data_IF_239914763460
#
_entry.id   IF_239914763460
#
_cell.length_a   1.000
_cell.length_b   1.000
_cell.length_c   1.000
_cell.angle_alpha   90.00
_cell.angle_beta   90.00
_cell.angle_gamma   90.00
#
_symmetry.space_group_name_H-M   'P 1'
#
loop_
_entity.id
_entity.type
_entity.pdbx_description
1 polymer ?
#
# COMPACT_ATOMS: atom_id res chain seq x y z
N UNK A 1 -3.18 -2.96 -10.10
CA UNK A 1 -4.59 -2.80 -9.82
C UNK A 1 -4.79 -1.40 -9.92
N UNK A 2 -6.40 -1.49 -10.56
CA UNK A 2 -6.81 -0.47 -10.48
C UNK A 2 -7.85 0.17 -9.79
N UNK A 3 -8.65 1.50 -9.92
CA UNK A 3 -9.94 1.58 -9.24
C UNK A 3 -10.30 2.84 -10.26
N UNK A 4 -9.74 2.66 -11.26
CA UNK A 4 -10.29 3.30 -12.49
C UNK A 4 -10.81 4.75 -12.50
N UNK A 5 -9.92 5.78 -11.77
CA UNK A 5 -9.92 7.11 -12.28
C UNK A 5 -10.37 7.91 -12.96
N UNK A 6 -11.32 8.78 -13.03
CA UNK A 6 -11.06 9.31 -14.33
C UNK A 6 -10.68 10.78 -14.03
N UNK A 7 -9.84 11.61 -15.56
CA UNK A 7 -9.80 12.53 -15.25
C UNK A 7 -10.59 13.40 -14.84
N UNK A 8 -10.18 14.85 -14.07
CA UNK A 8 -11.46 15.96 -13.57
C UNK A 8 -12.35 15.16 -12.18
N UNK A 9 -12.18 14.16 -11.86
CA UNK A 9 -12.88 13.50 -10.61
C UNK A 9 -12.01 13.94 -9.64
N UNK A 10 -13.42 14.20 -8.42
CA UNK A 10 -13.43 14.58 -7.25
C UNK A 10 -13.44 13.68 -5.93
N UNK A 11 -12.25 13.03 -5.56
CA UNK A 11 -12.30 12.23 -4.42
C UNK A 11 -12.14 12.99 -3.10
N UNK A 12 -12.16 12.78 -1.76
CA UNK A 12 -11.45 12.98 -0.89
C UNK A 12 -10.20 12.22 -0.59
N UNK A 13 -9.47 12.49 0.34
CA UNK A 13 -8.55 12.39 0.47
C UNK A 13 -8.13 10.52 1.31
N UNK A 14 -9.51 10.67 2.43
CA UNK A 14 -9.18 9.50 2.83
C UNK A 14 -10.10 8.53 1.65
N UNK A 15 -11.14 8.92 0.67
CA UNK A 15 -11.18 7.68 -0.42
C UNK A 15 -10.08 7.31 -1.10
N UNK A 16 -9.54 8.20 -1.19
CA UNK A 16 -7.87 8.14 -1.98
C UNK A 16 -7.46 7.08 -1.18
N UNK A 17 -6.94 7.31 -0.09
CA UNK A 17 -6.33 6.64 0.94
C UNK A 17 -6.52 4.98 0.76
N UNK A 18 -8.07 4.65 0.93
CA UNK A 18 -8.75 3.62 1.24
C UNK A 18 -8.56 2.48 -0.06
N UNK A 19 -8.46 3.77 -1.28
CA UNK A 19 -8.34 2.98 -2.83
C UNK A 19 -6.52 2.01 -2.49
N UNK A 20 -5.64 3.19 -2.41
CA UNK A 20 -4.42 2.52 -1.70
C UNK A 20 -4.58 1.78 -1.11
N UNK A 21 -4.89 1.58 -0.01
CA UNK A 21 -4.20 0.56 1.31
C UNK A 21 -5.50 -0.50 0.93
N UNK A 22 -6.77 -0.74 0.69
CA UNK A 22 -7.14 -1.25 0.49
C UNK A 22 -7.34 -2.57 -0.93
N UNK A 23 -7.86 -1.59 -2.18
CA UNK A 23 -7.57 -2.34 -3.51
C UNK A 23 -6.39 -2.32 -4.16
N UNK A 24 -4.98 -1.54 -3.90
CA UNK A 24 -3.81 -1.69 -4.03
C UNK A 24 -3.80 -0.56 -5.63
N UNK A 25 -4.76 0.54 -5.62
CA UNK A 25 -4.88 1.17 -6.61
C UNK A 25 -3.82 1.83 -7.12
N UNK A 26 -3.02 1.41 -8.22
CA UNK A 26 -1.88 1.92 -8.63
C UNK A 26 -2.13 3.89 -9.23
N UNK A 27 -3.06 3.61 -9.79
CA UNK A 27 -3.96 4.71 -10.61
C UNK A 27 -3.94 6.34 -9.26
N UNK A 28 -4.33 5.51 -8.44
CA UNK A 28 -4.57 6.56 -7.06
C UNK A 28 -2.80 6.98 -6.25
N UNK A 29 -2.36 5.68 -6.57
CA UNK A 29 -0.65 5.94 -6.10
C UNK A 29 0.01 6.96 -7.35
N UNK A 30 -0.27 7.14 -8.36
CA UNK A 30 0.11 7.72 -8.84
C UNK A 30 -0.41 9.62 -8.70
N UNK A 31 -1.94 9.47 -8.81
CA UNK A 31 -2.78 10.62 -8.61
C UNK A 31 -2.22 11.45 -7.12
N UNK A 32 -2.34 10.23 -5.98
CA UNK A 32 -1.84 11.38 -4.93
C UNK A 32 -0.36 11.51 -4.77
N UNK A 33 0.26 11.00 -5.05
CA UNK A 33 1.76 11.57 -5.84
C UNK A 33 2.32 12.95 -6.48
N UNK A 34 1.61 12.79 -7.10
CA UNK A 34 1.33 14.01 -8.21
C UNK A 34 0.18 15.62 -7.32
N UNK A 35 -0.24 15.01 -6.87
CA UNK A 35 -1.25 15.68 -6.06
C UNK A 35 -0.19 16.53 -4.90
N UNK A 36 0.27 15.76 -4.24
CA UNK A 36 1.49 16.01 -3.12
C UNK A 36 2.55 16.73 -2.84
N UNK A 37 3.01 16.59 -4.73
CA UNK A 37 4.74 16.52 -4.94
C UNK A 37 4.75 17.78 -6.59
N UNK A 38 3.38 17.58 -7.06
CA UNK A 38 3.37 17.64 -8.26
C UNK A 38 3.87 17.30 -9.31
N UNK A 39 4.73 15.89 -9.24
CA UNK A 39 4.93 15.13 -10.16
C UNK A 39 5.15 13.86 -9.58
N UNK A 40 5.54 12.83 -9.78
CA UNK A 40 5.82 11.11 -9.61
C UNK A 40 7.26 11.16 -9.24
N UNK A 41 7.29 11.82 -10.04
CA UNK A 41 9.35 11.71 -10.17
C UNK A 41 9.64 12.54 -8.48
N UNK A 42 8.98 13.93 -8.73
CA UNK A 42 8.96 14.75 -7.29
C UNK A 42 8.53 14.16 -5.75
N UNK A 43 7.26 12.80 -6.11
CA UNK A 43 7.05 12.49 -5.37
C UNK A 43 7.84 10.67 -4.86
N UNK A 44 8.38 10.26 -5.97
CA UNK A 44 9.80 9.03 -5.58
C UNK A 44 11.07 9.95 -5.09
N UNK A 45 11.44 10.57 -5.05
CA UNK A 45 12.77 11.38 -4.48
C UNK A 45 12.23 11.64 -3.28
N UNK A 46 11.05 12.06 -2.47
CA UNK A 46 10.46 11.94 -1.36
C UNK A 46 10.26 10.50 -0.50
N UNK A 47 10.00 9.74 -1.25
CA UNK A 47 10.54 8.59 -0.73
C UNK A 47 11.66 7.80 -0.41
N UNK A 48 12.59 7.94 -1.31
CA UNK A 48 13.98 7.72 -1.50
C UNK A 48 14.06 8.74 -0.17
N UNK A 49 14.22 9.94 -0.20
CA UNK A 49 14.53 10.56 1.10
C UNK A 49 14.01 10.44 2.80
N UNK A 50 13.07 10.11 2.22
CA UNK A 50 12.16 9.31 3.74
C UNK A 50 12.73 7.61 4.09
N UNK A 51 12.81 6.95 3.15
CA UNK A 51 13.86 5.63 3.23
C UNK A 51 14.83 5.78 3.75
N UNK A 52 15.55 6.73 3.09
CA UNK A 52 17.46 7.51 4.29
C UNK A 52 17.28 7.87 5.49
N UNK A 53 16.20 8.55 5.32
CA UNK A 53 16.02 9.14 7.04
C UNK A 53 15.97 8.25 8.46
N UNK A 54 14.36 6.90 7.86
CA UNK A 54 14.49 5.72 8.04
C UNK A 54 15.78 4.72 8.63
N UNK A 55 16.55 5.26 7.60
CA UNK A 55 18.17 3.77 7.89
C UNK A 55 17.44 2.71 7.03
N UNK A 56 16.41 2.57 6.02
CA UNK A 56 16.83 1.81 5.42
C UNK A 56 17.80 1.75 4.20
N UNK A 57 18.49 0.75 4.35
CA UNK A 57 20.18 1.41 3.51
C UNK A 57 20.06 0.18 2.45
N UNK A 58 18.93 -0.88 2.18
CA UNK A 58 18.65 -1.87 1.14
C UNK A 58 17.73 -0.94 0.43
N UNK A 59 16.94 0.10 0.47
CA UNK A 59 15.79 0.10 -0.69
C UNK A 59 16.12 1.67 -1.27
N UNK A 60 15.66 1.11 -2.43
CA UNK A 60 15.47 2.09 -3.53
C UNK A 60 14.06 2.30 -4.47
N UNK A 61 13.66 3.34 -4.41
CA UNK A 61 12.54 3.50 -5.36
C UNK A 61 12.52 4.05 -6.33
N UNK A 62 11.79 4.02 -7.53
CA UNK A 62 12.29 3.94 -9.04
C UNK A 62 10.64 4.56 -9.63
N UNK A 63 9.30 4.18 -8.63
CA UNK A 63 8.08 4.33 -9.05
C UNK A 63 7.44 4.66 -7.67
N UNK A 64 6.23 5.55 -7.46
CA UNK A 64 5.35 5.46 -6.15
C UNK A 64 4.63 4.20 -5.97
N UNK A 65 4.65 3.09 -6.89
CA UNK A 65 3.50 2.07 -6.89
C UNK A 65 3.86 0.85 -7.21
N UNK A 66 5.35 0.34 -7.34
CA UNK A 66 5.73 -0.52 -7.44
C UNK A 66 5.56 -2.04 -8.81
N UNK A 67 5.30 -1.34 -9.67
CA UNK A 67 4.78 -1.67 -11.19
C UNK A 67 6.15 -1.74 -12.06
N UNK A 68 7.41 -0.81 -11.88
CA UNK A 68 8.60 -1.08 -12.76
C UNK A 68 8.91 -2.56 -13.03
N UNK A 69 9.57 -2.54 -13.77
CA UNK A 69 10.06 -4.06 -14.27
C UNK A 69 11.94 -3.59 -14.03
N UNK A 70 11.92 -2.22 -13.36
CA UNK A 70 13.47 -2.11 -13.40
C UNK A 70 14.30 -3.01 -12.03
N UNK A 71 15.28 -3.40 -12.11
CA UNK A 71 15.72 -3.62 -10.95
C UNK A 71 16.80 -2.78 -10.16
N UNK A 72 16.58 -1.57 -9.99
CA UNK A 72 17.16 -0.69 -9.17
C UNK A 72 15.58 -0.12 -8.34
N UNK A 73 14.48 -0.65 -8.70
CA UNK A 73 13.23 -0.58 -7.85
C UNK A 73 13.57 -2.08 -6.72
N UNK A 74 14.03 -1.48 -5.56
CA UNK A 74 14.43 -2.96 -4.82
C UNK A 74 14.36 -2.27 -3.42
N UNK A 75 13.91 -3.56 -2.67
CA UNK A 75 13.52 -3.38 -0.89
C UNK A 75 14.38 -4.51 -0.60
N UNK A 76 14.34 -4.39 0.83
CA UNK A 76 14.73 -5.88 1.81
C UNK A 76 13.41 -6.00 2.93
N UNK A 77 13.25 -7.08 2.98
CA UNK A 77 12.50 -7.57 4.28
C UNK A 77 12.43 -7.08 6.00
N UNK A 78 13.71 -6.37 6.00
CA UNK A 78 14.34 -5.80 7.09
C UNK A 78 13.43 -4.28 6.98
N UNK A 79 13.58 -3.47 5.44
CA UNK A 79 13.84 -2.31 5.23
C UNK A 79 11.85 -1.81 5.19
N UNK A 80 11.48 -2.81 4.57
CA UNK A 80 9.99 -2.62 4.89
C UNK A 80 9.56 -3.11 5.86
N UNK A 81 10.28 -3.86 7.33
CA UNK A 81 9.49 -3.99 8.25
C UNK A 81 10.03 -2.40 9.14
N UNK A 82 11.23 -1.94 9.07
CA UNK A 82 11.30 -0.46 9.11
C UNK A 82 10.23 0.28 9.30
N UNK A 83 9.40 0.40 7.78
CA UNK A 83 8.85 0.94 7.45
C UNK A 83 7.56 0.73 7.74
N UNK A 84 6.77 0.09 7.62
CA UNK A 84 5.97 -0.98 8.67
C UNK A 84 5.72 -0.16 9.74
N UNK A 85 7.06 -0.39 10.35
CA UNK A 85 6.87 0.14 11.74
C UNK A 85 6.30 1.42 12.26
N UNK A 86 7.57 2.51 11.42
CA UNK A 86 7.19 3.52 11.22
C UNK A 86 5.98 4.04 11.10
N UNK A 87 5.51 3.76 10.21
CA UNK A 87 3.88 3.93 9.91
C UNK A 87 2.69 3.53 10.98
N UNK A 88 3.17 1.89 11.50
CA UNK A 88 2.29 1.49 12.42
C UNK A 88 2.07 2.48 13.52
N UNK A 89 3.31 2.91 14.20
CA UNK A 89 3.31 4.05 15.70
C UNK A 89 3.42 5.04 15.92
N UNK A 90 3.97 5.63 14.56
CA UNK A 90 3.86 7.10 14.41
C UNK A 90 2.54 7.68 13.57
N UNK A 91 1.58 6.99 12.87
CA UNK A 91 0.63 7.04 12.06
C UNK A 91 -0.39 5.59 12.14
N UNK A 92 -0.57 5.71 13.37
CA UNK A 92 -1.54 4.15 14.04
C UNK A 92 -3.07 4.60 13.31
N UNK A 93 -3.51 5.59 12.55
CA UNK A 93 -4.74 5.90 11.90
C UNK A 93 -4.58 5.03 11.01
N UNK A 94 -3.29 4.15 9.88
CA UNK A 94 -3.45 3.51 9.53
C UNK A 94 -4.18 1.84 9.18
N UNK A 95 -4.52 1.63 10.33
CA UNK A 95 -5.05 0.35 10.92
C UNK A 95 -6.64 1.05 10.76
N UNK A 96 -6.93 1.77 10.53
CA UNK A 96 -8.45 2.30 10.42
C UNK A 96 -8.62 2.08 8.99
N UNK A 97 -7.96 2.05 7.56
CA UNK A 97 -7.96 1.49 6.38
C UNK A 97 -7.35 0.18 5.78
N UNK A 98 -6.52 -0.39 6.45
CA UNK A 98 -5.85 -1.53 6.44
C UNK A 98 -6.88 -2.82 6.77
N UNK A 99 -7.62 -2.31 8.33
CA UNK A 99 -8.36 -4.02 8.56
C UNK A 99 -9.79 -3.73 7.28
N UNK A 100 -10.41 -2.71 6.84
CA UNK A 100 -11.47 -2.88 5.94
C UNK A 100 -11.44 -4.31 4.95
N UNK A 101 -11.87 -5.02 5.13
CA UNK A 101 -12.19 -6.33 4.49
C UNK A 101 -12.79 -5.61 3.48
N UNK A 102 -13.84 -5.08 2.90
CA UNK A 102 -14.88 -4.63 1.59
C UNK A 102 -14.80 -3.52 2.04
N UNK A 103 -15.41 -2.24 1.11
CA UNK A 103 -16.04 -1.41 1.20
C UNK A 103 -16.01 -0.65 -0.44
N UNK A 104 -17.63 -0.08 -0.33
CA UNK A 104 -18.08 0.74 -1.79
C UNK A 104 -17.74 1.87 -1.91
N UNK A 105 -17.26 2.91 -2.63
CA UNK A 105 -16.84 3.79 -2.94
C UNK A 105 -17.97 4.33 -4.36
N UNK A 106 -17.68 5.50 -4.26
CA UNK A 106 -18.69 6.11 -5.36
C UNK A 106 -17.72 7.07 -5.87
N UNK A 107 -17.70 6.96 -7.44
CA UNK A 107 -17.27 7.82 -8.45
C UNK A 107 -18.14 8.47 -8.86
N UNK A 108 -17.82 10.11 -9.12
CA UNK A 108 -18.55 11.11 -9.39
C UNK A 108 -17.65 11.43 -10.67
N UNK A 109 -18.44 11.73 -11.90
CA UNK A 109 -17.79 12.18 -13.02
C UNK A 109 -18.52 12.66 -13.69
N UNK A 110 -18.13 13.30 -15.12
CA UNK A 110 -19.06 14.09 -16.22
C UNK A 110 -20.29 13.23 -16.69
N UNK A 111 -20.08 11.81 -16.67
CA UNK A 111 -20.87 10.86 -16.96
C UNK A 111 -21.49 10.11 -15.82
N UNK A 112 -21.66 10.33 -14.79
CA UNK A 112 -22.46 10.61 -13.51
C UNK A 112 -21.71 9.80 -12.67
N UNK A 113 -22.57 9.02 -11.66
CA UNK A 113 -22.02 8.59 -10.34
C UNK A 113 -22.18 6.88 -10.95
N UNK A 114 -21.55 5.94 -10.12
CA UNK A 114 -21.49 4.99 -10.06
C UNK A 114 -20.16 4.34 -9.02
N UNK A 115 -21.02 3.22 -8.38
CA UNK A 115 -20.41 2.46 -7.48
C UNK A 115 -19.18 1.59 -7.52
N UNK A 116 -18.01 1.40 -6.76
CA UNK A 116 -16.70 0.86 -7.30
C UNK A 116 -16.42 0.38 -5.94
N UNK A 117 -16.68 -1.63 -5.60
CA UNK A 117 -16.21 -1.92 -4.78
C UNK A 117 -14.68 -2.62 -4.57
N UNK A 118 -14.30 -1.55 -3.04
CA UNK A 118 -12.90 -2.00 -2.87
C UNK A 118 -13.14 -3.66 -1.96
N UNK A 119 -11.74 -4.03 -2.26
CA UNK A 119 -11.42 -5.65 -1.84
C UNK A 119 -10.29 -5.40 -1.50
N UNK A 120 -10.13 -6.19 0.26
CA UNK A 120 -8.51 -6.36 0.85
C UNK A 120 -7.94 -7.65 -0.06
N UNK A 121 -6.66 -7.26 -0.37
CA UNK A 121 -5.99 -8.58 -0.92
C UNK A 121 -5.06 -9.44 0.34
N UNK A 122 -5.68 -8.69 1.63
CA UNK A 122 -4.59 -9.66 2.90
C UNK A 122 -5.81 -10.35 3.60
N UNK A 123 -5.39 -11.88 3.00
CA UNK A 123 -6.41 -13.00 3.59
C UNK A 123 -6.41 -12.85 4.92
N UNK A 124 -4.95 -12.61 5.45
CA UNK A 124 -5.03 -12.52 7.07
C UNK A 124 -5.95 -12.02 8.18
N UNK A 125 -6.53 -11.00 7.20
CA UNK A 125 -7.61 -10.28 8.12
C UNK A 125 -8.74 -11.25 8.23
N UNK A 126 -8.93 -12.05 7.70
CA UNK A 126 -10.32 -13.14 7.80
C UNK A 126 -9.18 -14.51 8.71
N UNK A 127 -8.13 -15.02 8.67
CA UNK A 127 -7.28 -15.79 8.74
C UNK A 127 -7.07 -16.27 10.08
N UNK A 128 -6.41 -14.84 10.87
CA UNK A 128 -5.21 -14.61 11.34
C UNK A 128 -6.09 -13.39 12.75
N UNK A 129 -6.42 -14.13 13.85
CA UNK A 129 -6.86 -13.47 14.99
C UNK A 129 -5.70 -12.06 15.75
N UNK A 130 -6.40 -11.05 15.39
CA UNK A 130 -5.75 -9.52 15.73
C UNK A 130 -4.91 -9.12 14.68
N UNK A 131 -5.26 -9.42 13.43
CA UNK A 131 -4.16 -8.94 12.27
C UNK A 131 -5.18 -7.83 11.99
N UNK A 132 -3.70 -7.09 11.99
CA UNK A 132 -4.44 -5.36 11.95
C UNK A 132 -3.79 -4.60 10.35
N UNK A 133 -3.14 -5.15 9.34
CA UNK A 133 -3.06 -5.16 8.54
C UNK A 133 -1.76 -5.88 7.90
N UNK A 134 -1.18 -5.50 6.92
CA UNK A 134 -0.59 -4.24 6.15
C UNK A 134 -0.78 -3.91 5.14
N UNK A 135 0.23 -4.24 4.43
CA UNK A 135 -0.37 -4.30 2.86
C UNK A 135 0.59 -5.98 2.10
N UNK A 136 -0.43 -5.76 0.88
CA UNK A 136 0.14 -7.42 -0.05
C UNK A 136 0.70 -6.44 -1.30
N UNK A 137 1.63 -6.99 -2.03
CA UNK A 137 2.28 -6.41 -3.18
C UNK A 137 2.25 -7.96 -4.10
N UNK A 138 2.74 -7.42 -5.60
CA UNK A 138 2.99 -8.54 -6.32
C UNK A 138 3.06 -8.00 -8.09
N UNK A 139 4.60 -8.50 -7.99
CA UNK A 139 4.34 -8.48 -9.75
C UNK A 139 5.68 -9.81 -10.27
N UNK A 140 5.76 -9.79 -11.50
CA UNK A 140 6.28 -11.28 -12.10
C UNK A 140 7.59 -10.98 -11.30
N UNK A 141 8.20 -9.89 -11.06
CA UNK A 141 9.71 -9.85 -10.45
C UNK A 141 10.14 -10.17 -9.07
N UNK A 142 9.19 -9.52 -8.43
CA UNK A 142 9.02 -9.29 -6.53
C UNK A 142 8.32 -10.64 -6.57
N UNK A 143 7.47 -11.33 -7.07
CA UNK A 143 6.45 -12.72 -7.03
C UNK A 143 5.05 -12.10 -6.24
N UNK A 144 5.44 -12.71 -4.57
CA UNK A 144 4.24 -12.63 -3.56
C UNK A 144 4.77 -11.84 -2.50
N UNK A 145 4.89 -10.91 -2.27
CA UNK A 145 5.33 -10.35 -0.66
C UNK A 145 4.02 -9.63 0.06
N UNK A 146 4.58 -9.90 1.87
CA UNK A 146 3.18 -9.15 2.10
C UNK A 146 4.01 -8.70 3.54
N UNK A 147 3.74 -7.14 3.89
CA UNK A 147 4.00 -6.86 5.64
C UNK A 147 2.62 -7.01 6.26
N UNK A 148 2.71 -7.88 7.22
CA UNK A 148 1.55 -8.19 7.60
C UNK A 148 1.91 -7.50 9.73
N UNK A 149 0.62 -6.93 9.82
CA UNK A 149 0.51 -6.41 11.06
C UNK A 149 -0.23 -7.19 12.07
N UNK A 150 -0.28 -7.31 13.61
CA UNK A 150 -0.80 -8.08 14.47
C UNK A 150 -0.99 -7.48 15.64
N UNK A 151 -1.68 -7.16 16.78
CA UNK A 151 -1.94 -6.93 17.71
C UNK A 151 -2.98 -7.74 18.38
N UNK A 152 -2.19 -8.03 19.97
CA UNK A 152 -2.81 -9.65 20.81
C UNK A 152 -2.35 -8.78 22.05
N UNK A 153 -3.19 -8.10 22.96
CA UNK A 153 -2.99 -7.83 23.96
C UNK A 153 -2.05 -6.50 24.33
N UNK A 154 -0.74 -6.46 24.98
CA UNK A 154 -0.14 -5.30 24.60
C UNK A 154 0.96 -5.64 23.73
N UNK A 155 1.14 -6.62 23.13
CA UNK A 155 2.12 -6.83 22.27
C UNK A 155 1.32 -6.76 20.89
N UNK A 156 2.35 -6.19 20.08
CA UNK A 156 1.95 -5.61 18.70
C UNK A 156 3.47 -6.04 17.73
N UNK A 157 2.89 -6.51 16.81
CA UNK A 157 4.01 -7.55 15.86
C UNK A 157 4.10 -7.29 14.31
N UNK A 158 4.72 -6.81 13.47
CA UNK A 158 5.05 -7.18 12.07
C UNK A 158 5.85 -8.39 11.52
N UNK A 159 5.58 -8.85 10.61
CA UNK A 159 5.99 -9.91 9.95
C UNK A 159 6.22 -9.33 8.45
N UNK A 160 7.19 -9.60 7.47
CA UNK A 160 7.16 -9.76 6.12
C UNK A 160 8.29 -10.13 5.03
N UNK A 161 7.08 -10.96 4.49
CA UNK A 161 7.48 -11.93 3.77
C UNK A 161 7.42 -11.32 1.72
N UNK A 162 9.10 -11.73 1.70
CA UNK A 162 8.88 -11.62 -0.02
C UNK A 162 9.47 -12.51 -0.95
N UNK A 163 9.28 -12.32 -1.75
CA UNK A 163 9.37 -13.83 -3.00
C UNK A 163 8.88 -14.59 -2.54
N UNK A 164 7.72 -14.63 -2.10
CA UNK A 164 6.73 -16.00 -1.84
C UNK A 164 6.54 -16.61 -3.68
N UNK A 165 6.97 -17.79 -4.12
CA UNK A 165 6.67 -18.39 -4.99
C UNK A 165 5.03 -18.55 -4.94
N UNK A 166 4.13 -18.15 -4.44
CA UNK A 166 2.71 -18.52 -4.81
C UNK A 166 2.13 -17.84 -3.75
N UNK A 167 1.05 -17.17 -3.85
CA UNK A 167 -0.15 -16.27 -3.25
C UNK A 167 -0.38 -16.69 -1.71
N UNK A 168 -0.57 -18.15 -2.12
CA UNK A 168 -0.93 -18.93 -1.14
C UNK A 168 0.19 -18.96 0.41
N UNK A 169 1.15 -18.97 0.04
CA UNK A 169 2.82 -19.12 0.83
C UNK A 169 2.93 -17.86 1.63
N UNK A 170 2.42 -16.41 0.98
CA UNK A 170 3.20 -15.28 2.15
C UNK A 170 2.34 -15.57 2.79
N UNK A 171 0.76 -15.67 3.40
CA UNK A 171 0.13 -15.89 4.27
C UNK A 171 0.23 -17.47 5.08
#
# INVERSE_FOLDING_TARGET
>A
SQVFLEEGEKQTVETLIKCIVVASGNDVSVAMAEHISGSEQAFVDQMNQKAQALGMTNTHFTDCCGLTESADHYTSARDVAIMSRELSVNHPQIHNYSTIWMEDITHVTNKGASQFTLANTNKLLKQYDGCTGLKTGSTSLAKYCLSATAQRNDLELIAVVMAAPDYKVRF
#
